data_IF_574216139897
#
_entry.id   IF_574216139897
#
_cell.length_a   1.000
_cell.length_b   1.000
_cell.length_c   1.000
_cell.angle_alpha   90.00
_cell.angle_beta   90.00
_cell.angle_gamma   90.00
#
_symmetry.space_group_name_H-M   'P 1'
#
loop_
_entity.id
_entity.type
_entity.pdbx_description
1 polymer ?
#
# COMPACT_ATOMS: atom_id res chain seq x y z
N UNK A 1 -4.39 -9.63 -11.88
CA UNK A 1 -4.70 -10.68 -11.30
C UNK A 1 -5.58 -11.77 -12.13
N UNK A 2 -6.55 -11.75 -12.81
CA UNK A 2 -6.72 -12.44 -13.80
C UNK A 2 -6.53 -13.36 -14.20
N UNK A 3 -5.32 -12.78 -15.20
CA UNK A 3 -4.89 -13.59 -16.19
C UNK A 3 -4.23 -14.53 -15.26
N UNK A 4 -3.40 -14.11 -13.99
CA UNK A 4 -2.55 -15.17 -13.33
C UNK A 4 -3.73 -16.64 -12.18
N UNK A 5 -4.99 -15.66 -12.34
CA UNK A 5 -6.03 -17.07 -11.55
C UNK A 5 -6.78 -17.91 -12.41
N UNK A 6 -6.77 -17.06 -13.88
CA UNK A 6 -7.31 -17.82 -14.48
C UNK A 6 -6.84 -18.76 -15.66
N UNK A 7 -5.69 -18.27 -15.91
CA UNK A 7 -4.61 -18.59 -17.09
C UNK A 7 -3.09 -19.49 -16.58
N UNK A 8 -3.36 -19.03 -15.26
CA UNK A 8 -1.72 -19.40 -14.20
C UNK A 8 -0.28 -18.47 -15.03
N UNK A 9 -1.09 -17.40 -15.74
CA UNK A 9 0.28 -16.43 -16.42
C UNK A 9 0.00 -15.04 -15.56
N UNK A 10 1.54 -14.51 -15.06
CA UNK A 10 1.69 -13.14 -14.79
C UNK A 10 1.42 -12.21 -16.26
N UNK A 11 0.49 -11.37 -15.87
CA UNK A 11 0.53 -10.11 -16.97
C UNK A 11 1.80 -9.70 -17.52
N UNK A 12 1.76 -9.54 -18.78
CA UNK A 12 3.49 -8.57 -18.94
C UNK A 12 2.88 -6.81 -18.87
N UNK A 13 3.30 -6.09 -19.25
CA UNK A 13 3.10 -4.84 -19.66
C UNK A 13 2.30 -4.91 -20.95
N UNK A 14 1.07 -3.86 -21.09
CA UNK A 14 0.55 -3.88 -22.37
C UNK A 14 1.26 -3.45 -23.26
N UNK A 15 1.32 -3.70 -24.74
CA UNK A 15 2.37 -2.92 -25.59
C UNK A 15 2.01 -1.59 -25.23
N UNK A 16 0.76 -0.62 -24.83
CA UNK A 16 0.60 0.49 -25.25
C UNK A 16 0.50 0.62 -23.75
N UNK A 17 1.07 1.48 -22.80
CA UNK A 17 0.82 2.02 -21.72
C UNK A 17 0.23 3.41 -21.40
N UNK A 18 -0.39 4.02 -20.77
CA UNK A 18 -0.76 5.51 -20.65
C UNK A 18 0.33 5.87 -20.13
N UNK A 19 0.94 7.41 -21.04
CA UNK A 19 1.88 7.87 -20.10
C UNK A 19 1.85 8.22 -18.93
N UNK A 20 0.76 8.70 -18.21
CA UNK A 20 0.26 8.47 -16.90
C UNK A 20 1.29 7.49 -15.76
N UNK A 21 0.69 6.34 -15.86
CA UNK A 21 1.14 4.81 -15.88
C UNK A 21 3.03 4.79 -16.05
N UNK A 22 3.88 4.92 -16.89
CA UNK A 22 4.65 4.44 -17.40
C UNK A 22 5.61 5.80 -17.45
N UNK A 23 5.46 7.35 -16.77
CA UNK A 23 6.41 8.66 -16.85
C UNK A 23 6.40 8.16 -15.06
N UNK A 24 5.06 8.05 -14.83
CA UNK A 24 5.01 8.60 -13.01
C UNK A 24 5.77 7.24 -11.82
N UNK A 25 6.75 7.37 -10.85
CA UNK A 25 7.29 6.72 -10.14
C UNK A 25 6.76 7.21 -8.68
N UNK A 26 6.06 6.21 -7.86
CA UNK A 26 5.47 6.31 -6.57
C UNK A 26 5.31 5.21 -5.94
N UNK A 27 5.37 5.00 -4.86
CA UNK A 27 5.10 3.72 -4.37
C UNK A 27 3.54 3.65 -4.24
N UNK A 28 2.86 2.62 -4.24
CA UNK A 28 1.38 2.02 -4.11
C UNK A 28 1.22 1.10 -3.13
N UNK A 29 -0.07 0.95 -2.22
CA UNK A 29 -0.25 0.21 -2.01
C UNK A 29 -1.79 -0.85 -2.78
N UNK A 30 -1.75 -1.98 -3.14
CA UNK A 30 -3.08 -2.44 -3.55
C UNK A 30 -3.86 -3.19 -2.18
N UNK A 31 -5.17 -3.20 -2.20
CA UNK A 31 -5.75 -3.45 -1.02
C UNK A 31 -6.93 -4.34 -2.01
N UNK A 32 -7.48 -5.64 -1.33
CA UNK A 32 -8.41 -6.26 -2.12
C UNK A 32 -9.32 -6.53 -1.37
N UNK A 33 -11.02 -6.06 -1.69
CA UNK A 33 -11.97 -6.73 -0.51
C UNK A 33 -12.89 -7.05 -1.19
N UNK A 34 -13.63 -7.95 -0.44
CA UNK A 34 -14.93 -8.30 -0.87
C UNK A 34 -15.70 -7.37 -0.88
N UNK A 35 -16.40 -7.31 -2.25
CA UNK A 35 -17.73 -6.14 -2.86
C UNK A 35 -18.37 -6.00 -2.18
N UNK A 36 -19.11 -7.29 -1.63
CA UNK A 36 -20.28 -7.11 -0.65
C UNK A 36 -20.02 -6.80 0.87
N UNK A 37 -20.60 -6.18 1.65
CA UNK A 37 -20.10 -6.16 3.22
C UNK A 37 -18.24 -5.61 2.99
N UNK A 38 -17.16 -5.17 1.83
CA UNK A 38 -16.32 -4.53 2.25
C UNK A 38 -15.27 -5.35 3.11
N UNK A 39 -15.14 -6.41 3.07
CA UNK A 39 -13.75 -7.41 3.54
C UNK A 39 -13.07 -7.49 3.35
N UNK A 40 -11.77 -7.28 3.84
CA UNK A 40 -10.22 -7.01 3.42
C UNK A 40 -10.45 -8.47 3.06
N UNK A 41 -9.69 -8.79 2.16
CA UNK A 41 -8.93 -10.13 1.91
C UNK A 41 -7.40 -9.87 1.92
N UNK A 42 -6.54 -9.03 1.08
CA UNK A 42 -5.41 -8.87 1.20
C UNK A 42 -4.82 -7.02 0.84
N UNK A 43 -3.69 -6.95 1.35
CA UNK A 43 -2.86 -5.78 1.00
C UNK A 43 -1.67 -6.03 1.17
N UNK A 44 -1.13 -5.45 -0.11
CA UNK A 44 0.28 -5.43 -0.11
C UNK A 44 0.86 -3.85 -0.92
N UNK A 45 2.06 -3.65 -0.26
CA UNK A 45 2.40 -2.14 -1.06
C UNK A 45 3.84 -2.21 -0.65
N UNK A 46 4.33 -0.69 -0.90
CA UNK A 46 5.83 -0.23 -0.61
C UNK A 46 5.44 1.19 -0.89
N UNK A 47 5.63 2.22 0.29
CA UNK A 47 5.57 4.05 0.35
C UNK A 47 6.90 4.38 -0.55
N UNK A 48 7.79 3.79 -1.08
CA UNK A 48 8.43 4.16 -2.12
C UNK A 48 8.40 3.42 -3.27
N UNK A 49 8.55 3.76 -4.43
CA UNK A 49 8.64 2.88 -5.54
C UNK A 49 9.72 1.96 -5.94
N UNK A 50 9.45 0.58 -6.15
CA UNK A 50 10.50 -0.09 -6.20
C UNK A 50 10.63 -0.04 -7.43
N UNK A 51 10.21 -0.18 -8.77
CA UNK A 51 10.15 -0.12 -10.28
C UNK A 51 10.68 1.04 -10.93
N UNK A 52 10.72 1.15 -12.18
CA UNK A 52 10.81 2.23 -13.05
C UNK A 52 9.30 2.85 -13.42
N UNK A 53 8.26 2.76 -13.68
CA UNK A 53 7.08 2.91 -13.67
C UNK A 53 6.01 2.50 -12.67
N UNK A 54 4.62 3.04 -12.77
CA UNK A 54 3.73 2.68 -11.62
C UNK A 54 3.25 1.66 -12.57
N UNK A 55 3.21 1.11 -13.40
CA UNK A 55 2.57 -0.15 -14.41
C UNK A 55 3.18 -1.10 -13.90
N UNK A 56 4.81 -0.85 -14.04
CA UNK A 56 5.29 -1.71 -13.36
C UNK A 56 5.25 -2.37 -11.81
N UNK A 57 5.02 -0.94 -11.17
CA UNK A 57 5.13 -1.27 -9.75
C UNK A 57 3.36 -1.71 -9.63
N UNK A 58 2.78 -1.94 -9.83
CA UNK A 58 0.94 -2.12 -9.96
C UNK A 58 1.26 -3.73 -10.15
N UNK A 59 2.01 -4.45 -11.16
CA UNK A 59 2.01 -5.77 -11.77
C UNK A 59 2.77 -6.62 -10.69
N UNK A 60 4.33 -6.01 -10.21
CA UNK A 60 4.58 -6.42 -9.30
C UNK A 60 3.93 -6.26 -7.88
N UNK A 61 3.72 -5.54 -7.27
CA UNK A 61 2.99 -5.82 -6.13
C UNK A 61 1.42 -6.44 -6.47
N UNK A 62 0.97 -6.85 -7.12
CA UNK A 62 -0.28 -7.89 -7.82
C UNK A 62 0.94 -8.74 -7.61
N UNK A 63 1.54 -9.71 -7.99
CA UNK A 63 1.92 -10.72 -7.80
C UNK A 63 2.21 -10.94 -6.57
N UNK A 64 3.21 -10.16 -6.12
CA UNK A 64 3.48 -9.80 -4.38
C UNK A 64 2.06 -10.58 -3.54
N UNK A 65 0.71 -10.01 -3.68
CA UNK A 65 -0.33 -9.88 -3.18
C UNK A 65 -0.85 -11.55 -3.29
N UNK A 66 -0.70 -12.22 -4.40
CA UNK A 66 -1.37 -12.82 -4.75
C UNK A 66 -0.40 -14.70 -4.44
N UNK A 67 0.80 -14.33 -3.64
CA UNK A 67 1.92 -15.23 -3.41
C UNK A 67 1.86 -15.16 -2.08
N UNK A 68 1.44 -14.32 -1.33
CA UNK A 68 0.70 -13.70 0.12
C UNK A 68 -0.53 -14.39 0.24
N UNK A 69 -1.52 -13.77 -0.02
CA UNK A 69 -3.00 -14.03 0.18
C UNK A 69 -3.37 -15.14 -0.69
N UNK A 70 -4.42 -16.14 -0.30
CA UNK A 70 -5.17 -17.36 -1.00
C UNK A 70 -6.36 -16.38 -1.95
N UNK A 71 -5.86 -16.59 -3.01
CA UNK A 71 -7.70 -15.91 -4.05
C UNK A 71 -7.34 -17.18 -4.83
N UNK A 72 -8.59 -17.40 -5.22
CA UNK A 72 -9.14 -18.60 -6.72
C UNK A 72 -10.04 -17.51 -8.02
N UNK A 73 -10.09 -18.09 -8.84
CA UNK A 73 -10.31 -17.73 -10.40
C UNK A 73 -12.53 -17.55 -9.77
N UNK A 74 -12.71 -18.11 -8.91
CA UNK A 74 -14.26 -17.61 -8.61
C UNK A 74 -14.45 -16.44 -7.78
N UNK A 75 -13.26 -16.25 -6.93
CA UNK A 75 -13.61 -14.79 -6.05
C UNK A 75 -13.94 -13.34 -7.04
N UNK A 76 -13.05 -13.92 -8.43
CA UNK A 76 -12.74 -12.36 -9.20
C UNK A 76 -14.46 -11.70 -9.38
N UNK A 77 -15.40 -12.27 -9.49
CA UNK A 77 -16.89 -11.55 -9.68
C UNK A 77 -16.92 -10.76 -8.20
N UNK A 78 -16.57 -11.26 -7.29
CA UNK A 78 -17.02 -10.61 -5.56
C UNK A 78 -15.96 -9.86 -4.95
N UNK A 79 -14.80 -9.44 -6.00
CA UNK A 79 -13.22 -8.10 -5.46
C UNK A 79 -13.77 -7.27 -5.83
N UNK A 80 -13.39 -6.34 -5.03
CA UNK A 80 -13.07 -4.63 -4.90
C UNK A 80 -11.73 -3.96 -4.75
N UNK A 81 -11.54 -3.46 -5.84
CA UNK A 81 -9.61 -2.89 -5.91
C UNK A 81 -9.12 -1.53 -5.48
N UNK A 82 -8.82 -1.66 -4.44
CA UNK A 82 -8.18 -0.36 -3.96
C UNK A 82 -6.97 0.04 -4.37
N UNK A 83 -6.05 0.89 -5.10
CA UNK A 83 -5.03 1.26 -5.10
C UNK A 83 -4.65 2.66 -4.22
N UNK A 84 -3.63 2.64 -3.39
CA UNK A 84 -3.02 4.11 -2.77
C UNK A 84 -1.45 4.22 -3.22
N UNK A 85 -1.60 5.01 -4.09
CA UNK A 85 -0.72 5.70 -4.24
C UNK A 85 0.16 6.85 -3.19
N UNK A 86 1.65 7.00 -3.32
CA UNK A 86 2.45 7.33 -1.94
C UNK A 86 2.88 8.08 -2.56
N UNK A 87 3.49 9.31 -2.29
CA UNK A 87 4.01 11.01 -2.60
C UNK A 87 5.71 10.44 -1.73
N UNK A 88 6.28 11.07 -1.81
CA UNK A 88 8.02 11.10 -1.09
C UNK A 88 7.63 11.50 0.38
N UNK A 89 7.92 10.64 1.71
CA UNK A 89 7.81 11.17 2.87
C UNK A 89 8.83 12.86 2.93
N UNK A 90 8.14 13.30 3.92
CA UNK A 90 8.64 14.36 4.65
C UNK A 90 8.75 14.24 5.75
N UNK A 91 10.14 14.45 6.68
CA UNK A 91 10.09 14.86 8.12
C UNK A 91 9.21 15.51 9.11
N UNK A 92 8.55 14.52 9.84
CA UNK A 92 7.54 15.64 11.00
C UNK A 92 8.55 15.70 12.57
N UNK A 93 8.48 16.83 12.89
CA UNK A 93 8.82 17.03 14.30
C UNK A 93 8.44 16.31 15.31
N UNK A 94 7.50 16.27 15.05
CA UNK A 94 6.78 15.06 16.33
C UNK A 94 5.11 14.53 15.83
N UNK A 95 4.57 13.52 16.50
CA UNK A 95 3.33 13.47 15.78
C UNK A 95 1.96 13.50 16.12
N UNK A 96 2.38 14.95 16.67
CA UNK A 96 1.26 15.92 16.45
C UNK A 96 0.44 16.67 15.10
N UNK A 97 1.88 16.86 14.23
CA UNK A 97 1.98 17.12 12.43
C UNK A 97 1.05 16.12 11.78
N UNK A 98 0.68 14.85 12.45
CA UNK A 98 0.51 14.18 11.58
C UNK A 98 -1.11 13.89 11.25
N UNK A 99 -1.31 14.03 9.94
CA UNK A 99 -2.36 14.64 9.22
C UNK A 99 -3.41 13.23 9.47
N UNK A 100 -4.60 13.25 9.61
CA UNK A 100 -5.46 12.25 9.45
C UNK A 100 -5.57 11.18 8.66
N UNK A 101 -5.40 11.80 6.57
CA UNK A 101 -5.51 11.33 6.05
C UNK A 101 -4.07 11.22 5.20
N UNK A 102 -3.37 11.34 5.50
CA UNK A 102 -1.62 11.20 5.14
C UNK A 102 -1.19 9.35 6.32
N UNK A 103 -0.29 8.85 5.59
CA UNK A 103 0.58 8.09 6.27
C UNK A 103 1.79 8.53 6.73
N UNK A 104 1.72 7.64 7.76
CA UNK A 104 3.09 7.57 8.67
C UNK A 104 3.81 6.61 8.26
N UNK A 105 5.49 6.75 8.19
CA UNK A 105 6.46 6.01 8.15
C UNK A 105 7.40 6.21 9.60
N UNK A 106 8.11 5.38 10.20
CA UNK A 106 8.73 4.66 11.77
C UNK A 106 9.81 4.75 10.68
N UNK A 107 10.77 5.08 11.15
CA UNK A 107 12.23 4.41 10.73
C UNK A 107 13.31 4.29 12.25
N UNK A 108 13.67 3.52 12.32
CA UNK A 108 15.30 3.76 12.87
C UNK A 108 16.44 3.64 12.57
N UNK A 109 17.75 4.17 12.99
CA UNK A 109 18.93 4.14 12.73
C UNK A 109 19.31 2.94 12.40
N UNK A 110 18.84 1.50 13.04
CA UNK A 110 19.20 0.38 12.40
C UNK A 110 18.70 -0.21 11.10
N UNK A 111 17.80 0.54 10.57
CA UNK A 111 17.51 0.21 9.30
C UNK A 111 16.14 0.07 9.14
N UNK A 112 15.51 -0.68 10.10
CA UNK A 112 14.35 -1.02 10.25
C UNK A 112 12.90 0.07 9.80
N UNK A 113 12.16 -0.25 9.58
CA UNK A 113 10.89 0.74 8.96
C UNK A 113 10.19 0.14 9.13
N UNK A 114 8.62 0.73 9.08
CA UNK A 114 7.35 0.32 9.47
C UNK A 114 6.53 1.75 9.28
N UNK A 115 5.23 1.54 8.82
CA UNK A 115 3.81 2.19 7.81
C UNK A 115 2.99 1.25 8.18
N UNK A 116 1.83 3.26 8.82
CA UNK A 116 0.59 2.67 9.09
C UNK A 116 -0.19 3.95 8.02
N UNK A 117 -0.88 3.42 7.14
CA UNK A 117 -1.73 3.74 6.42
C UNK A 117 -3.13 4.63 6.58
N UNK A 118 -3.69 5.69 6.32
CA UNK A 118 -4.90 6.42 6.77
C UNK A 118 -6.17 5.01 6.41
N UNK A 119 -7.34 4.87 7.60
CA UNK A 119 -8.21 3.96 7.34
C UNK A 119 -9.51 4.70 7.61
N UNK A 120 -10.69 4.14 6.96
CA UNK A 120 -12.02 4.62 7.00
C UNK A 120 -12.56 5.12 8.76
N UNK A 121 -12.15 4.21 9.59
CA UNK A 121 -11.69 4.73 10.61
C UNK A 121 -11.33 5.51 11.40
N UNK A 122 -11.44 6.94 11.89
CA UNK A 122 -10.47 7.94 12.84
C UNK A 122 -9.55 6.93 13.82
N UNK A 123 -8.32 6.98 13.66
CA UNK A 123 -7.22 6.88 14.76
C UNK A 123 -6.62 7.50 15.63
N UNK A 124 -6.09 7.90 16.94
CA UNK A 124 -4.95 8.70 17.08
C UNK A 124 -3.77 8.63 16.60
N UNK A 125 -3.02 9.45 16.52
CA UNK A 125 -1.71 9.32 16.31
C UNK A 125 -0.62 8.88 16.90
N UNK A 126 -1.03 8.40 18.16
CA UNK A 126 -0.51 7.01 19.00
C UNK A 126 -0.32 5.67 18.68
N UNK A 127 -2.14 5.87 18.45
CA UNK A 127 -2.36 4.44 17.69
C UNK A 127 -1.64 4.28 16.60
N UNK A 128 -1.56 5.23 15.24
CA UNK A 128 -0.86 4.66 14.06
C UNK A 128 0.73 4.55 14.07
N UNK A 129 1.22 5.10 15.55
CA UNK A 129 2.74 5.32 15.34
C UNK A 129 2.82 3.75 16.03
N UNK A 130 1.93 3.07 17.23
CA UNK A 130 1.74 1.50 17.50
C UNK A 130 1.97 0.50 16.13
N UNK A 131 0.91 0.92 15.08
CA UNK A 131 0.50 0.22 14.35
C UNK A 131 2.19 0.18 13.09
N UNK A 132 2.37 1.63 13.26
CA UNK A 132 3.94 1.63 11.83
C UNK A 132 5.08 0.71 12.32
N UNK A 133 5.21 1.22 13.82
CA UNK A 133 6.16 -0.07 15.23
C UNK A 133 5.65 -1.01 14.71
N UNK A 134 4.92 -2.18 15.18
CA UNK A 134 4.61 -3.47 14.86
C UNK A 134 4.57 -3.86 13.46
N UNK A 135 4.30 -2.80 12.17
CA UNK A 135 4.54 -3.86 11.07
C UNK A 135 6.29 -3.65 10.40
N UNK A 136 6.84 -2.95 11.39
CA UNK A 136 8.82 -2.57 11.02
C UNK A 136 9.36 -3.28 12.36
N UNK A 137 8.80 -4.42 13.19
CA UNK A 137 9.33 -5.13 14.20
C UNK A 137 10.20 -3.75 14.92
N UNK A 138 9.49 -2.84 15.61
CA UNK A 138 10.13 -1.53 16.17
C UNK A 138 9.98 -1.49 17.36
N UNK A 139 11.02 -1.89 18.37
CA UNK A 139 10.56 -1.36 19.71
C UNK A 139 10.58 0.08 19.88
N UNK A 140 9.91 1.43 19.88
CA UNK A 140 10.28 2.68 20.60
C UNK A 140 10.93 2.89 21.69
N UNK A 141 10.65 1.89 22.83
CA UNK A 141 11.25 2.02 23.99
C UNK A 141 12.82 2.31 24.01
N UNK A 142 13.11 1.67 23.12
CA UNK A 142 14.51 1.31 23.74
C UNK A 142 15.48 1.72 21.61
N UNK A 143 14.92 1.70 20.74
CA UNK A 143 15.09 1.72 19.31
C UNK A 143 14.94 3.73 19.47
N UNK A 144 15.59 4.67 18.49
CA UNK A 144 15.62 5.82 18.26
C UNK A 144 15.12 5.66 17.03
N UNK A 145 13.58 6.54 16.77
CA UNK A 145 13.04 6.51 15.94
C UNK A 145 13.24 7.79 15.20
N UNK A 146 12.87 7.89 13.94
CA UNK A 146 12.11 8.97 13.03
C UNK A 146 10.91 8.89 12.31
N UNK A 147 10.07 9.68 12.57
CA UNK A 147 9.04 10.11 11.80
C UNK A 147 8.71 10.77 10.58
N UNK A 148 8.28 10.19 9.24
CA UNK A 148 7.89 10.72 8.24
C UNK A 148 6.20 10.88 8.02
N UNK A 149 6.04 11.87 7.45
CA UNK A 149 4.61 11.58 6.78
C UNK A 149 4.73 11.65 5.26
N UNK A 150 3.71 10.88 4.72
CA UNK A 150 3.68 11.22 3.20
C UNK A 150 2.36 11.16 2.61
N UNK A 151 2.12 11.82 1.91
CA UNK A 151 0.85 12.01 1.17
C UNK A 151 -0.13 10.70 0.36
N UNK A 152 -1.08 10.41 0.46
CA UNK A 152 -1.99 9.07 -0.02
C UNK A 152 -2.76 9.24 -0.95
N UNK A 153 -3.38 8.90 -2.20
CA UNK A 153 -4.11 9.24 -3.01
C UNK A 153 -4.55 7.88 -3.19
N UNK A 154 -5.45 8.05 -3.28
CA UNK A 154 -6.43 6.68 -3.32
C UNK A 154 -7.43 6.34 -4.81
N UNK A 155 -7.58 5.59 -5.28
CA UNK A 155 -8.39 5.19 -6.18
C UNK A 155 -9.02 4.05 -5.82
N UNK A 156 -10.22 3.76 -6.36
CA UNK A 156 -11.25 3.27 -6.02
C UNK A 156 -11.96 2.28 -7.44
N UNK A 157 -11.88 1.34 -7.95
CA UNK A 157 -13.17 0.57 -8.66
C UNK A 157 -14.19 1.21 -7.91
N UNK A 158 -15.54 2.42 -9.14
CA UNK A 158 -16.63 2.67 -8.92
C UNK A 158 -17.03 1.18 -9.12
N UNK A 159 -18.40 1.47 -7.99
CA UNK A 159 -19.01 0.39 -8.40
C UNK A 159 -19.67 0.20 -9.51
N UNK A 160 -20.31 -0.58 -10.26
CA UNK A 160 -21.02 -0.41 -11.30
C UNK A 160 -22.65 -0.51 -11.15
#
# INVERSE_FOLDING_TARGET
MESALRKGEIPRLPPVVPEELSSIRTGIYIAVFERLGRKPRGRVGSYLPTKLSLAEEIIHQTVRLLETFPFQKEDLPHLMYELRLTKSPALLADLGELKPDAGLLVRTSAGKAGVSLPSAREQTPDKRFGEACAHGDINPKIEDTRLYMFAVETITEDAP
#
